data_IF_820624550362
#
_entry.id   IF_820624550362
#
_cell.length_a   1.000
_cell.length_b   1.000
_cell.length_c   1.000
_cell.angle_alpha   90.00
_cell.angle_beta   90.00
_cell.angle_gamma   90.00
#
_symmetry.space_group_name_H-M   'P 1'
#
loop_
_entity.id
_entity.type
_entity.pdbx_description
1 polymer ?
#
# COMPACT_ATOMS: atom_id res chain seq x y z
N UNK A 1 8.47 7.74 13.40
CA UNK A 1 9.43 6.64 13.32
C UNK A 1 9.35 5.04 14.07
N UNK A 2 9.17 5.58 15.65
CA UNK A 2 8.14 4.85 16.17
C UNK A 2 6.99 4.18 16.12
N UNK A 3 6.07 4.78 15.59
CA UNK A 3 4.75 4.38 14.78
C UNK A 3 4.77 3.17 13.50
N UNK A 4 6.21 3.63 13.28
CA UNK A 4 6.39 2.84 11.48
C UNK A 4 6.82 1.23 12.10
N UNK A 5 7.52 1.54 13.01
CA UNK A 5 8.19 0.16 13.48
C UNK A 5 6.79 -0.67 14.54
N UNK A 6 6.06 -0.01 15.01
CA UNK A 6 5.38 -0.85 15.52
C UNK A 6 4.52 -1.92 14.28
N UNK A 7 4.31 -1.09 13.12
CA UNK A 7 3.23 -1.51 12.70
C UNK A 7 3.77 -2.49 11.45
N UNK A 8 5.29 -2.80 11.78
CA UNK A 8 6.06 -3.62 11.17
C UNK A 8 7.14 -3.34 10.21
N UNK A 9 6.91 -2.00 9.38
CA UNK A 9 7.63 -1.70 8.79
C UNK A 9 9.49 -0.84 9.28
N UNK A 10 9.90 -2.30 9.43
CA UNK A 10 11.65 -2.03 9.93
C UNK A 10 12.74 -1.35 9.19
N UNK A 11 12.15 -1.88 7.53
CA UNK A 11 13.27 -1.48 6.90
C UNK A 11 12.46 -0.05 6.39
N UNK A 12 13.26 0.62 6.25
CA UNK A 12 13.02 2.22 6.14
C UNK A 12 13.95 2.32 4.80
N UNK A 13 13.55 2.36 3.54
CA UNK A 13 14.15 2.69 2.23
C UNK A 13 14.44 4.22 2.05
N UNK A 14 15.12 4.64 1.75
CA UNK A 14 15.95 6.02 1.49
C UNK A 14 16.61 6.93 0.85
N UNK A 15 16.90 8.56 0.27
CA UNK A 15 17.58 8.75 0.11
C UNK A 15 17.87 9.83 0.99
N UNK A 16 18.83 10.35 1.49
CA UNK A 16 19.06 11.36 2.49
C UNK A 16 19.06 12.49 1.47
N UNK A 17 18.84 14.07 2.30
CA UNK A 17 18.98 15.25 2.06
C UNK A 17 18.57 15.81 2.85
N UNK A 18 18.74 17.50 2.52
CA UNK A 18 18.32 18.62 4.12
C UNK A 18 16.85 18.79 4.31
N UNK A 19 15.93 18.17 3.05
CA UNK A 19 15.09 18.08 4.14
C UNK A 19 14.41 17.23 4.86
N UNK A 20 15.10 15.89 5.01
CA UNK A 20 14.87 15.07 6.06
C UNK A 20 15.91 14.85 7.05
N UNK A 21 16.55 15.89 7.49
CA UNK A 21 17.86 15.56 8.26
C UNK A 21 17.48 15.03 9.55
N UNK A 22 16.15 15.43 10.26
CA UNK A 22 16.18 15.30 11.18
C UNK A 22 15.48 13.58 11.34
N UNK A 23 14.86 13.45 10.29
CA UNK A 23 14.14 12.27 10.25
C UNK A 23 15.26 11.20 10.03
N UNK A 24 16.04 11.44 8.84
CA UNK A 24 16.65 10.95 8.54
C UNK A 24 17.61 10.19 9.86
N UNK A 25 18.27 10.94 10.95
CA UNK A 25 18.70 10.86 12.14
C UNK A 25 17.84 9.89 13.30
N UNK A 26 16.76 10.23 13.15
CA UNK A 26 15.75 9.43 13.99
C UNK A 26 15.57 7.77 13.31
N UNK A 27 15.85 7.77 12.44
CA UNK A 27 15.89 6.52 11.39
C UNK A 27 17.08 6.08 12.00
N UNK A 28 18.51 6.39 11.89
CA UNK A 28 20.07 5.85 12.40
C UNK A 28 19.66 5.55 14.19
N UNK A 29 18.85 6.41 14.48
CA UNK A 29 19.27 6.54 16.28
C UNK A 29 17.66 5.30 16.73
N UNK A 30 17.24 5.27 16.07
CA UNK A 30 16.02 4.00 16.35
C UNK A 30 16.70 2.73 16.61
N UNK A 31 16.36 1.86 17.64
CA UNK A 31 17.39 0.72 17.49
C UNK A 31 16.89 -0.56 16.83
N UNK A 32 15.31 -0.53 16.52
CA UNK A 32 14.85 -1.84 15.53
C UNK A 32 14.59 -1.41 14.12
N UNK A 33 14.90 0.00 13.53
CA UNK A 33 14.60 0.58 12.14
C UNK A 33 16.00 0.36 12.00
N UNK A 34 16.06 -0.03 10.18
CA UNK A 34 17.04 -0.90 9.11
C UNK A 34 16.99 0.50 8.44
N UNK A 35 17.79 1.82 8.71
CA UNK A 35 17.45 2.75 6.92
C UNK A 35 18.33 1.79 6.02
N UNK A 36 17.78 1.69 4.66
CA UNK A 36 18.78 1.02 3.71
C UNK A 36 18.83 2.49 2.66
N UNK A 37 20.02 2.94 2.97
CA UNK A 37 20.41 3.99 1.85
C UNK A 37 20.31 3.62 0.24
N UNK A 38 19.64 4.15 -0.85
CA UNK A 38 19.76 3.56 -2.17
C UNK A 38 20.68 5.27 -2.72
N UNK A 39 20.51 4.90 -4.36
CA UNK A 39 21.59 6.02 -4.77
C UNK A 39 20.24 6.66 -5.67
N UNK A 40 19.18 6.20 -5.96
CA UNK A 40 17.93 6.85 -6.77
C UNK A 40 16.73 6.58 -5.44
N UNK A 41 15.79 7.74 -5.64
CA UNK A 41 14.69 7.86 -5.03
C UNK A 41 13.25 7.12 -5.44
N UNK A 42 13.64 6.54 -7.33
CA UNK A 42 13.08 5.90 -7.58
C UNK A 42 13.07 4.27 -7.40
N UNK A 43 14.53 4.01 -7.29
CA UNK A 43 14.35 2.60 -6.18
C UNK A 43 14.52 2.07 -4.82
N UNK A 44 14.27 3.72 -4.15
CA UNK A 44 14.09 3.40 -2.58
C UNK A 44 12.72 2.99 -2.90
N UNK A 45 11.70 3.91 -3.71
CA UNK A 45 10.33 3.02 -3.74
C UNK A 45 9.58 1.91 -3.96
N UNK A 46 10.84 1.32 -4.86
CA UNK A 46 10.22 -0.37 -5.53
C UNK A 46 10.76 -0.81 -4.50
N UNK A 47 12.17 -0.42 -4.06
CA UNK A 47 12.30 -1.42 -2.71
C UNK A 47 10.69 -1.40 -1.60
N UNK A 48 10.73 -0.40 -1.30
CA UNK A 48 9.13 -0.38 -0.16
C UNK A 48 8.46 -1.10 -0.57
N UNK A 49 8.06 -1.16 -2.09
CA UNK A 49 6.68 -1.61 -2.90
C UNK A 49 7.43 -3.36 -2.48
N UNK A 50 8.04 -3.78 -3.05
CA UNK A 50 8.72 -5.06 -3.32
C UNK A 50 8.76 -5.97 -1.59
N UNK A 51 9.32 -5.12 -0.84
CA UNK A 51 9.50 -5.21 0.55
C UNK A 51 8.39 -5.54 1.18
N UNK A 52 6.78 -4.84 0.81
CA UNK A 52 5.62 -4.69 1.33
C UNK A 52 5.23 -6.03 0.66
N UNK A 53 5.25 -6.16 -0.89
CA UNK A 53 4.29 -7.50 -1.49
C UNK A 53 4.94 -8.74 -1.03
N UNK A 54 6.51 -8.79 -0.34
CA UNK A 54 7.28 -10.32 0.02
C UNK A 54 7.01 -10.43 1.60
N UNK A 55 7.11 -9.42 2.62
CA UNK A 55 6.70 -9.93 3.48
C UNK A 55 5.47 -9.53 4.18
N UNK A 56 4.29 -8.65 3.46
CA UNK A 56 2.85 -8.48 3.91
C UNK A 56 2.78 -7.57 4.75
N UNK A 57 4.00 -7.02 4.92
CA UNK A 57 3.96 -5.70 6.43
C UNK A 57 3.84 -4.62 5.73
N UNK A 58 3.56 -3.19 6.14
CA UNK A 58 3.82 -1.98 4.93
C UNK A 58 5.43 -1.99 4.75
N UNK A 59 5.53 -1.35 3.65
CA UNK A 59 6.78 -1.13 3.15
C UNK A 59 6.83 0.78 3.24
N UNK A 60 8.04 1.27 3.82
CA UNK A 60 8.32 2.12 4.20
C UNK A 60 9.45 2.94 3.01
N UNK A 61 9.38 3.96 2.65
CA UNK A 61 9.99 5.31 2.14
C UNK A 61 10.45 6.83 2.32
N UNK A 62 11.79 6.79 2.51
CA UNK A 62 12.11 8.16 2.89
C UNK A 62 12.95 8.90 2.04
N UNK A 63 12.33 9.86 1.63
CA UNK A 63 12.91 11.00 0.64
C UNK A 63 12.99 12.25 0.75
N UNK A 64 14.22 13.38 0.42
CA UNK A 64 13.90 14.69 0.70
C UNK A 64 12.66 15.05 -0.31
N UNK A 65 13.11 16.42 -0.20
CA UNK A 65 11.71 17.60 -0.72
C UNK A 65 11.98 17.99 -2.40
N UNK A 66 10.90 18.10 -3.14
CA UNK A 66 11.10 18.42 -4.64
C UNK A 66 11.71 17.44 -5.80
N UNK A 67 12.85 17.64 -6.40
CA UNK A 67 13.12 16.68 -7.50
C UNK A 67 13.25 15.33 -6.39
N UNK A 68 13.94 14.95 -4.91
CA UNK A 68 13.92 13.57 -4.37
C UNK A 68 12.57 13.06 -4.44
N UNK A 69 11.30 13.97 -3.95
CA UNK A 69 10.00 13.47 -3.70
C UNK A 69 9.63 12.99 -5.03
N UNK A 70 9.74 13.94 -5.99
CA UNK A 70 8.82 13.65 -7.31
C UNK A 70 9.54 12.10 -7.85
N UNK A 71 10.44 12.28 -7.88
CA UNK A 71 11.65 11.24 -8.40
C UNK A 71 10.83 9.88 -7.87
N UNK A 72 9.91 9.69 -6.82
CA UNK A 72 9.73 8.45 -6.06
C UNK A 72 8.17 7.96 -6.68
N UNK A 73 7.42 9.14 -7.26
CA UNK A 73 6.33 8.83 -7.56
C UNK A 73 6.37 7.84 -8.68
N UNK A 74 7.11 7.12 -9.39
CA UNK A 74 6.66 5.66 -10.42
C UNK A 74 6.15 5.00 -9.36
N UNK A 75 7.19 4.67 -8.06
CA UNK A 75 6.81 3.78 -7.36
C UNK A 75 5.76 3.89 -6.39
N UNK A 76 5.51 5.12 -6.31
CA UNK A 76 3.57 5.09 -5.05
C UNK A 76 2.76 5.08 -6.41
N UNK A 77 2.95 5.48 -7.88
CA UNK A 77 2.21 5.12 -9.12
C UNK A 77 1.93 3.00 -8.74
N UNK A 78 2.96 2.59 -8.68
CA UNK A 78 2.88 1.38 -8.86
C UNK A 78 2.27 0.34 -7.44
N UNK A 79 2.76 1.13 -6.19
CA UNK A 79 2.01 0.38 -5.11
C UNK A 79 0.28 0.84 -5.09
N UNK A 80 0.13 2.07 -5.87
CA UNK A 80 -1.72 2.58 -6.19
C UNK A 80 -2.27 1.81 -7.01
N UNK A 81 -1.75 1.06 -8.07
CA UNK A 81 -2.24 -0.12 -9.23
C UNK A 81 -2.30 -1.18 -8.59
N UNK A 82 -1.34 -1.65 -7.74
CA UNK A 82 -1.66 -2.82 -7.40
C UNK A 82 -2.00 -2.71 -6.09
N UNK A 83 -2.27 -2.17 -5.51
CA UNK A 83 -2.89 -2.17 -4.07
C UNK A 83 -2.19 -2.63 -2.82
N UNK A 84 -1.06 -2.37 -3.37
CA UNK A 84 0.39 -2.11 -1.87
C UNK A 84 0.36 -1.09 -1.14
N UNK A 85 0.55 -1.74 0.35
CA UNK A 85 0.64 -0.92 1.00
C UNK A 85 1.63 -0.28 1.62
N UNK A 86 2.29 0.77 1.54
CA UNK A 86 3.20 1.06 1.74
C UNK A 86 3.55 2.88 2.23
N UNK A 87 4.12 3.28 2.74
CA UNK A 87 4.05 4.62 3.31
C UNK A 87 5.35 5.26 2.68
N UNK A 88 4.94 6.46 1.90
CA UNK A 88 6.13 7.37 1.73
C UNK A 88 5.98 8.51 2.84
N UNK A 89 7.32 8.86 2.73
CA UNK A 89 7.26 9.86 3.69
C UNK A 89 8.36 11.03 3.19
N UNK A 90 8.20 12.25 2.86
CA UNK A 90 9.48 13.47 2.27
C UNK A 90 9.23 14.30 3.95
N UNK A 91 10.24 14.83 3.35
CA UNK A 91 10.42 16.01 4.31
C UNK A 91 10.62 17.43 3.35
N UNK A 92 10.30 18.28 3.99
CA UNK A 92 10.03 19.86 3.17
C UNK A 92 10.88 20.87 3.63
N UNK A 93 11.00 22.31 3.02
CA UNK A 93 11.53 23.16 3.34
C UNK A 93 10.79 23.74 5.09
N UNK A 94 11.12 24.94 5.43
CA UNK A 94 10.35 25.06 6.95
C UNK A 94 9.38 25.78 6.15
N UNK A 95 7.94 25.16 7.89
CA UNK A 95 6.83 25.47 7.27
C UNK A 95 6.40 26.35 6.31
N UNK A 96 6.64 27.76 6.97
CA UNK A 96 6.79 29.75 6.34
C UNK A 96 7.13 29.38 5.21
N UNK A 97 8.02 28.64 4.41
CA UNK A 97 8.59 28.47 3.43
C UNK A 97 8.14 27.73 2.25
N UNK A 98 7.34 27.65 2.70
CA UNK A 98 6.17 26.33 1.46
C UNK A 98 4.98 26.99 0.75
N UNK A 99 5.02 26.94 -0.29
CA UNK A 99 3.86 27.57 -0.91
C UNK A 99 2.42 27.20 -0.81
N UNK A 100 2.48 25.78 -0.43
CA UNK A 100 1.44 25.23 -0.05
C UNK A 100 0.86 25.35 1.06
N UNK A 101 1.68 25.70 2.37
CA UNK A 101 1.01 26.48 3.36
C UNK A 101 0.89 27.68 3.50
N UNK A 102 1.89 28.86 2.66
CA UNK A 102 1.63 30.01 2.93
C UNK A 102 0.33 31.05 1.72
N UNK A 103 0.14 30.04 0.58
CA UNK A 103 -1.44 30.16 -0.41
C UNK A 103 -0.45 31.27 -1.39
N UNK A 104 0.78 31.70 -0.66
CA UNK A 104 1.64 33.25 -1.50
C UNK A 104 1.68 32.57 -3.59
N UNK A 105 1.03 33.35 -4.26
CA UNK A 105 0.73 32.31 -5.38
C UNK A 105 2.32 32.83 -5.91
N UNK A 106 3.13 32.07 -5.77
CA UNK A 106 4.91 32.03 -6.30
C UNK A 106 4.54 30.17 -7.16
N UNK A 107 5.82 30.09 -7.66
CA UNK A 107 5.94 28.60 -8.08
C UNK A 107 6.39 27.79 -7.07
N UNK A 108 7.79 28.88 -6.37
CA UNK A 108 8.55 28.12 -5.07
C UNK A 108 8.86 29.04 -4.33
N UNK A 109 8.56 28.81 -3.03
CA UNK A 109 9.13 30.13 -2.18
C UNK A 109 10.75 29.09 -1.31
N UNK A 110 10.22 27.90 -0.61
CA UNK A 110 11.35 27.06 -0.36
C UNK A 110 12.93 26.28 -1.25
N UNK A 111 14.10 26.43 -0.98
CA UNK A 111 14.89 25.92 -2.54
C UNK A 111 14.49 24.45 -2.16
N UNK A 112 14.25 24.58 -3.68
CA UNK A 112 13.43 22.95 -4.38
C UNK A 112 12.80 22.72 -3.96
N UNK A 113 11.46 23.48 -3.47
CA UNK A 113 10.13 23.61 -3.21
C UNK A 113 9.53 22.54 -4.07
N UNK A 114 8.79 21.53 -4.02
CA UNK A 114 7.97 20.98 -4.71
C UNK A 114 6.37 20.81 -3.59
N UNK A 115 5.40 20.94 -4.49
CA UNK A 115 4.05 20.73 -3.59
C UNK A 115 3.69 19.25 -4.20
N UNK A 116 4.70 18.41 -3.07
CA UNK A 116 4.41 17.00 -3.61
C UNK A 116 2.77 16.51 -3.10
N UNK A 117 1.96 16.95 -1.85
CA UNK A 117 0.90 16.67 -1.83
C UNK A 117 -0.30 17.03 -3.05
N UNK A 118 -0.62 17.42 -3.86
CA UNK A 118 -1.09 17.85 -4.86
C UNK A 118 -0.75 17.00 -6.04
N UNK A 119 0.59 16.30 -6.22
CA UNK A 119 1.06 15.68 -7.10
C UNK A 119 1.03 13.94 -6.70
N UNK A 120 0.48 13.93 -5.57
CA UNK A 120 0.53 12.41 -5.32
C UNK A 120 -0.49 12.27 -5.09
N UNK A 121 -1.41 13.17 -4.27
CA UNK A 121 -3.04 12.86 -4.03
C UNK A 121 -3.92 11.78 -4.59
N UNK A 122 -3.57 11.71 -6.82
CA UNK A 122 -4.46 11.20 -7.64
C UNK A 122 -4.04 9.98 -7.18
N UNK A 123 -2.64 9.33 -6.43
CA UNK A 123 -2.37 8.36 -6.65
C UNK A 123 -1.93 7.65 -5.22
N UNK A 124 -2.72 8.30 -4.05
CA UNK A 124 -2.56 7.74 -2.72
C UNK A 124 -4.10 7.74 -1.96
N UNK A 125 -4.33 6.70 -1.30
CA UNK A 125 -4.96 6.50 -0.04
C UNK A 125 -5.28 7.69 0.83
N UNK A 126 -4.13 8.28 0.96
CA UNK A 126 -3.79 9.35 1.84
C UNK A 126 -2.76 10.53 1.82
N UNK A 127 -2.99 11.43 1.81
CA UNK A 127 -1.49 12.71 1.84
C UNK A 127 -2.19 13.81 2.27
N UNK A 128 -0.74 14.52 3.46
CA UNK A 128 -1.15 15.64 3.68
C UNK A 128 0.46 15.70 4.25
N UNK A 129 0.31 17.24 4.48
CA UNK A 129 1.35 17.70 4.97
C UNK A 129 1.32 18.12 6.39
N UNK A 130 2.06 17.52 7.35
CA UNK A 130 2.01 17.99 8.26
C UNK A 130 2.06 19.29 9.10
N UNK A 131 1.22 20.16 9.28
CA UNK A 131 1.38 21.88 9.94
C UNK A 131 1.55 21.97 10.86
N UNK A 132 1.14 21.08 12.13
CA UNK A 132 0.99 21.41 13.60
C UNK A 132 1.67 19.65 13.76
N UNK A 133 2.94 20.02 15.10
CA UNK A 133 3.08 19.16 15.18
C UNK A 133 2.89 18.02 16.60
N UNK A 134 1.35 19.12 17.02
CA UNK A 134 0.47 17.66 17.68
C UNK A 134 -0.35 17.22 17.22
N UNK A 135 -0.38 16.85 15.71
CA UNK A 135 -1.42 16.24 14.89
C UNK A 135 -0.26 15.18 14.68
N UNK A 136 0.87 14.89 14.73
CA UNK A 136 1.80 13.80 14.20
C UNK A 136 1.41 12.45 14.18
N UNK A 137 1.40 12.09 15.74
CA UNK A 137 0.48 10.86 16.07
C UNK A 137 -0.84 10.25 15.24
N UNK A 138 -2.13 11.44 15.52
CA UNK A 138 -3.30 11.35 14.65
C UNK A 138 -3.06 10.95 13.18
N UNK A 139 -2.16 11.81 12.36
CA UNK A 139 -2.08 12.16 11.31
C UNK A 139 -1.41 10.47 10.33
N UNK A 140 -0.20 10.09 11.34
CA UNK A 140 0.94 9.07 10.99
C UNK A 140 -0.40 7.57 11.01
N UNK A 141 -0.92 8.00 12.49
CA UNK A 141 -2.11 6.57 12.89
C UNK A 141 -3.26 6.61 11.69
N UNK A 142 -3.53 7.41 11.01
CA UNK A 142 -4.35 7.65 10.31
C UNK A 142 -3.76 6.88 8.75
N UNK A 143 -2.80 7.36 8.48
CA UNK A 143 -2.03 7.25 7.03
C UNK A 143 -2.29 5.73 7.36
N UNK A 144 -1.49 4.90 7.93
CA UNK A 144 -1.05 3.64 8.32
C UNK A 144 -2.22 2.88 8.02
N UNK A 145 -3.69 3.46 9.01
CA UNK A 145 -4.91 2.86 8.84
C UNK A 145 -5.47 2.94 7.44
N UNK A 146 -5.38 3.93 6.34
CA UNK A 146 -5.71 3.79 5.69
C UNK A 146 -4.99 3.46 4.69
N UNK A 147 -3.84 2.84 4.53
CA UNK A 147 -2.76 2.20 3.73
C UNK A 147 -3.10 0.56 3.88
N UNK A 148 -3.65 0.19 5.04
CA UNK A 148 -3.77 -1.18 5.44
C UNK A 148 -5.33 -1.86 4.93
N UNK A 149 -6.30 -0.95 5.31
CA UNK A 149 -7.62 -0.83 5.52
C UNK A 149 -8.62 -1.23 3.78
N UNK A 150 -9.45 -1.92 4.06
CA UNK A 150 -9.97 -2.20 2.22
C UNK A 150 -8.96 -3.01 1.06
N UNK A 151 -9.26 -2.30 0.12
CA UNK A 151 -8.27 -2.17 -1.01
C UNK A 151 -7.01 -1.59 -0.03
N UNK A 152 -6.10 -2.08 -0.09
CA UNK A 152 -4.58 -1.56 0.38
C UNK A 152 -3.90 -0.67 -0.34
N UNK A 153 -3.08 0.27 -0.37
CA UNK A 153 -2.34 1.28 -1.26
C UNK A 153 -1.25 2.20 -0.71
N UNK A 154 -0.72 3.28 -0.95
CA UNK A 154 0.15 3.73 -0.62
C UNK A 154 -0.50 5.07 -0.43
N UNK A 155 0.12 5.53 0.84
CA UNK A 155 0.36 7.38 1.86
C UNK A 155 1.39 7.67 1.74
N UNK A 156 0.82 9.07 1.90
CA UNK A 156 2.04 10.26 1.78
C UNK A 156 1.59 10.85 2.89
N UNK A 157 3.11 11.04 3.49
CA UNK A 157 3.14 12.09 4.82
C UNK A 157 4.73 12.87 4.47
N UNK A 158 4.08 14.61 4.08
CA UNK A 158 4.98 15.65 4.05
C UNK A 158 5.40 16.24 5.15
N UNK A 159 6.53 16.03 5.83
CA UNK A 159 7.06 16.86 7.16
C UNK A 159 7.70 17.85 6.86
N UNK A 160 7.45 19.39 7.16
CA UNK A 160 8.37 20.07 6.80
C UNK A 160 9.60 20.29 7.62
N UNK A 161 10.69 21.10 7.49
CA UNK A 161 12.29 20.68 8.23
C UNK A 161 11.76 21.26 9.94
N UNK A 162 11.30 22.40 9.94
CA UNK A 162 10.92 22.64 11.60
C UNK A 162 9.84 22.12 12.38
N UNK A 163 9.13 21.52 11.87
CA UNK A 163 8.01 20.54 12.05
C UNK A 163 8.89 19.18 12.85
N UNK A 164 9.95 18.94 11.99
CA UNK A 164 10.47 17.34 11.62
C UNK A 164 11.34 17.72 13.52
N UNK A 165 12.37 18.84 13.72
CA UNK A 165 12.94 18.67 14.98
C UNK A 165 11.99 19.48 16.59
N UNK A 166 10.94 19.70 15.94
CA UNK A 166 9.97 20.47 17.28
C UNK A 166 9.85 19.01 18.25
N UNK A 167 9.93 19.51 19.71
CA UNK A 167 9.66 18.21 20.94
C UNK A 167 8.48 18.54 21.07
N UNK A 168 7.87 17.04 20.97
CA UNK A 168 6.61 16.81 21.33
C UNK A 168 6.54 15.79 22.68
N UNK A 169 5.76 15.26 23.66
CA UNK A 169 5.06 14.34 23.99
C UNK A 169 3.70 13.40 23.50
N UNK A 170 4.76 12.47 22.62
CA UNK A 170 3.65 11.87 22.03
C UNK A 170 2.32 10.83 22.69
N UNK A 171 2.25 10.79 23.86
CA UNK A 171 1.18 9.89 25.01
C UNK A 171 -0.08 10.81 24.91
N UNK A 172 0.32 12.31 24.93
CA UNK A 172 -0.27 13.10 25.24
C UNK A 172 -1.22 13.90 23.84
N UNK A 173 -0.82 13.33 22.73
CA UNK A 173 -1.29 13.92 21.64
C UNK A 173 -2.55 12.95 21.34
N UNK A 174 -3.74 13.74 20.58
CA UNK A 174 -5.07 13.16 20.05
C UNK A 174 -4.16 11.77 19.02
N UNK A 175 -4.75 10.54 19.66
CA UNK A 175 -4.96 9.41 18.66
C UNK A 175 -5.96 9.34 18.01
N UNK A 176 -5.60 8.76 16.74
CA UNK A 176 -6.30 8.26 15.27
C UNK A 176 -7.47 7.42 15.61
N UNK A 177 -8.98 8.21 16.12
CA UNK A 177 -9.90 6.90 16.92
C UNK A 177 -10.53 6.54 14.96
N UNK A 178 -10.56 4.94 15.05
CA UNK A 178 -11.27 4.28 13.72
C UNK A 178 -12.58 4.89 14.22
N UNK A 179 -13.43 4.75 13.07
CA UNK A 179 -15.00 4.78 13.14
C UNK A 179 -15.20 3.31 12.94
N UNK A 180 -16.42 2.89 13.54
CA UNK A 180 -16.81 1.54 13.26
C UNK A 180 -16.35 0.94 11.92
N UNK A 181 -15.57 -0.18 12.04
CA UNK A 181 -15.19 -0.24 10.66
C UNK A 181 -16.05 -1.17 10.17
N UNK A 182 -16.25 -1.39 9.16
CA UNK A 182 -17.17 -1.72 7.92
C UNK A 182 -17.24 -3.51 8.47
N UNK A 183 -18.14 -4.12 9.47
CA UNK A 183 -17.90 -5.26 9.74
C UNK A 183 -18.74 -5.47 8.35
N UNK A 184 -18.09 -6.15 6.58
CA UNK A 184 -18.86 -6.69 6.24
C UNK A 184 -19.05 -7.59 6.26
N UNK A 185 -20.88 -7.92 6.94
CA UNK A 185 -21.54 -8.92 7.54
C UNK A 185 -22.29 -9.69 6.05
N UNK A 186 -21.99 -10.85 5.34
CA UNK A 186 -22.86 -11.09 4.19
C UNK A 186 -23.88 -11.43 4.53
N UNK A 187 -24.83 -11.39 3.22
CA UNK A 187 -26.42 -11.43 4.23
C UNK A 187 -26.37 -12.82 3.65
N UNK A 188 -27.51 -13.55 4.39
CA UNK A 188 -27.73 -14.98 4.10
C UNK A 188 -28.02 -15.19 2.94
N UNK A 189 -28.52 -14.27 2.55
CA UNK A 189 -29.47 -14.76 1.15
C UNK A 189 -28.40 -15.08 -0.15
N UNK A 190 -27.31 -13.97 -0.12
CA UNK A 190 -26.30 -13.86 -1.22
C UNK A 190 -25.55 -15.06 -0.59
N UNK A 191 -24.83 -15.55 0.34
CA UNK A 191 -24.55 -16.95 0.72
C UNK A 191 -25.32 -18.17 0.08
N UNK A 192 -26.63 -18.22 0.80
CA UNK A 192 -27.64 -19.09 0.28
C UNK A 192 -27.57 -18.55 -1.61
N UNK A 193 -27.21 -17.68 -2.07
CA UNK A 193 -27.52 -17.58 -3.52
C UNK A 193 -26.20 -18.44 -4.18
N UNK A 194 -25.37 -18.19 -4.08
CA UNK A 194 -23.47 -18.62 -4.44
C UNK A 194 -23.68 -20.00 -4.00
N UNK A 195 -24.39 -20.55 -3.08
CA UNK A 195 -23.98 -21.98 -3.06
C UNK A 195 -24.67 -22.78 -3.36
N UNK A 196 -25.95 -21.95 -3.98
CA UNK A 196 -27.33 -22.88 -4.99
C UNK A 196 -26.61 -22.73 -6.08
N UNK A 197 -25.69 -21.79 -7.01
CA UNK A 197 -25.37 -21.31 -8.30
C UNK A 197 -23.99 -22.72 -8.48
N UNK A 198 -23.28 -22.40 -7.05
CA UNK A 198 -22.10 -23.53 -6.99
C UNK A 198 -21.90 -25.21 -7.50
N UNK A 199 -23.74 -25.30 -6.53
CA UNK A 199 -23.67 -26.80 -6.51
C UNK A 199 -24.77 -27.05 -8.31
N UNK A 200 -25.52 -26.04 -8.56
CA UNK A 200 -26.19 -26.25 -9.78
C UNK A 200 -24.84 -26.38 -11.12
N UNK A 201 -23.91 -25.79 -11.11
CA UNK A 201 -23.01 -25.98 -11.90
C UNK A 201 -22.28 -26.62 -12.22
N UNK A 202 -22.14 -27.18 -13.79
CA UNK A 202 -21.67 -28.37 -14.02
C UNK A 202 -20.25 -28.41 -14.61
N UNK A 203 -19.57 -26.77 -14.58
CA UNK A 203 -18.12 -26.44 -15.13
C UNK A 203 -17.72 -25.61 -14.15
N UNK A 204 -18.17 -25.46 -12.82
CA UNK A 204 -17.76 -24.09 -12.09
C UNK A 204 -16.47 -23.79 -12.61
N UNK A 205 -15.70 -22.53 -12.33
CA UNK A 205 -14.42 -22.13 -12.36
C UNK A 205 -14.05 -20.97 -11.09
N UNK A 206 -13.21 -20.91 -10.99
CA UNK A 206 -12.37 -19.34 -10.13
C UNK A 206 -11.50 -18.76 -10.92
N UNK A 207 -11.34 -17.16 -10.76
CA UNK A 207 -10.80 -16.80 -11.23
C UNK A 207 -10.18 -15.91 -9.80
N UNK A 208 -8.84 -15.86 -9.78
CA UNK A 208 -8.21 -14.65 -8.52
C UNK A 208 -7.35 -14.11 -8.69
N UNK A 209 -7.31 -12.67 -7.80
CA UNK A 209 -6.34 -12.10 -8.06
C UNK A 209 -5.74 -11.62 -7.02
N UNK A 210 -4.87 -10.52 -6.97
CA UNK A 210 -4.20 -9.97 -5.58
C UNK A 210 -4.57 -9.99 -4.22
N UNK A 211 -6.28 -9.27 -4.34
CA UNK A 211 -6.89 -9.65 -3.47
C UNK A 211 -6.83 -9.85 -2.02
N UNK A 212 -6.79 -11.98 -2.94
CA UNK A 212 -6.19 -12.95 -1.77
C UNK A 212 -5.49 -13.02 -1.02
N UNK A 213 -4.20 -12.68 -1.39
CA UNK A 213 -3.24 -12.12 -0.58
C UNK A 213 -3.22 -10.92 0.54
N UNK A 214 -3.84 -9.95 0.25
CA UNK A 214 -4.15 -8.55 0.89
C UNK A 214 -5.32 -8.75 1.92
N UNK A 215 -6.38 -10.13 1.94
CA UNK A 215 -7.40 -10.14 2.97
C UNK A 215 -6.70 -11.44 3.53
N UNK A 216 -5.41 -11.68 3.25
CA UNK A 216 -4.86 -13.04 4.15
C UNK A 216 -5.93 -14.08 4.04
N UNK A 217 -6.20 -14.51 2.99
CA UNK A 217 -7.71 -15.55 2.66
C UNK A 217 -6.87 -16.82 1.75
N UNK A 218 -5.46 -16.69 1.85
CA UNK A 218 -4.21 -17.81 0.79
C UNK A 218 -5.01 -19.19 1.45
N UNK A 219 -5.12 -19.45 2.92
CA UNK A 219 -5.33 -20.80 3.21
C UNK A 219 -6.65 -21.16 3.43
N UNK A 220 -7.70 -19.95 3.34
CA UNK A 220 -9.04 -20.65 3.09
C UNK A 220 -9.56 -20.73 1.53
N UNK A 221 -9.00 -19.98 0.70
CA UNK A 221 -9.11 -19.97 -0.43
C UNK A 221 -8.18 -21.84 -0.77
N UNK A 222 -6.99 -21.79 -0.71
CA UNK A 222 -6.45 -23.29 -0.52
C UNK A 222 -7.96 -24.31 -0.32
N UNK A 223 -8.38 -24.46 1.47
CA UNK A 223 -9.35 -25.15 1.66
C UNK A 223 -10.51 -25.09 0.92
N UNK A 224 -10.97 -24.16 0.55
CA UNK A 224 -12.68 -24.43 0.20
C UNK A 224 -12.30 -25.06 -1.46
N UNK A 225 -10.67 -24.69 -2.45
CA UNK A 225 -10.43 -25.36 -3.84
C UNK A 225 -10.47 -26.47 -3.80
N UNK A 226 -9.70 -27.34 -2.58
CA UNK A 226 -9.21 -28.93 -2.23
C UNK A 226 -10.87 -29.33 -2.40
N UNK A 227 -11.47 -28.82 -1.16
CA UNK A 227 -12.71 -29.21 -0.55
C UNK A 227 -13.66 -30.08 -1.89
N UNK A 228 -13.72 -28.60 -2.39
CA UNK A 228 -14.74 -28.60 -3.74
C UNK A 228 -13.88 -29.05 -5.41
N UNK A 229 -12.85 -29.58 -4.99
CA UNK A 229 -12.37 -29.78 -6.65
C UNK A 229 -12.77 -29.06 -6.83
N UNK A 230 -12.62 -27.54 -7.04
CA UNK A 230 -13.03 -26.61 -8.34
C UNK A 230 -11.69 -26.12 -9.19
N UNK A 231 -11.44 -26.03 -10.16
CA UNK A 231 -10.10 -25.43 -11.12
C UNK A 231 -10.03 -23.79 -10.86
N UNK A 232 -8.94 -23.51 -10.25
CA UNK A 232 -8.63 -22.48 -10.55
C UNK A 232 -7.87 -21.82 -11.41
N UNK A 233 -8.27 -20.76 -11.84
CA UNK A 233 -7.58 -19.41 -12.90
C UNK A 233 -7.25 -18.33 -12.19
N UNK A 234 -6.27 -17.58 -12.39
CA UNK A 234 -5.73 -16.36 -12.21
C UNK A 234 -5.29 -15.05 -12.58
N UNK A 235 -5.42 -14.04 -11.71
CA UNK A 235 -4.91 -12.89 -12.51
C UNK A 235 -2.94 -12.81 -12.75
N UNK A 236 -2.38 -12.54 -13.55
CA UNK A 236 -1.03 -11.83 -13.36
C UNK A 236 -0.41 -11.61 -12.22
N UNK A 237 -1.15 -11.15 -11.60
CA UNK A 237 -0.59 -10.10 -9.74
C UNK A 237 -0.77 -11.46 -8.76
N UNK A 238 -1.43 -12.76 -9.13
CA UNK A 238 -1.57 -13.56 -8.09
C UNK A 238 -1.60 -15.33 -8.53
N UNK A 239 -0.28 -15.69 -9.39
CA UNK A 239 -0.02 -16.85 -9.55
C UNK A 239 0.62 -17.84 -8.41
N UNK A 240 1.10 -17.27 -7.67
CA UNK A 240 1.65 -17.72 -6.44
C UNK A 240 0.45 -17.97 -5.06
N UNK A 241 -0.65 -17.24 -5.32
CA UNK A 241 -1.93 -17.01 -4.24
C UNK A 241 -2.25 -18.64 -3.97
N UNK A 242 -2.54 -19.58 -5.22
CA UNK A 242 -2.51 -20.88 -5.00
C UNK A 242 -1.78 -21.87 -4.96
N UNK A 243 -0.73 -21.31 -5.64
CA UNK A 243 0.45 -21.80 -6.18
C UNK A 243 0.43 -22.33 -7.65
N UNK A 244 1.52 -22.51 -7.88
CA UNK A 244 1.59 -22.97 -9.84
C UNK A 244 1.20 -24.11 -9.80
N UNK A 245 2.20 -24.99 -8.84
CA UNK A 245 2.20 -26.77 -8.70
C UNK A 245 1.20 -27.31 -8.74
N UNK A 246 -0.18 -27.20 -7.86
CA UNK A 246 -1.51 -27.66 -7.49
C UNK A 246 -2.32 -28.08 -8.93
N UNK A 247 -2.77 -29.22 -8.55
CA UNK A 247 -3.28 -30.19 -9.87
C UNK A 247 -4.63 -28.91 -10.55
N UNK A 248 -5.42 -28.14 -9.13
CA UNK A 248 -6.23 -26.94 -9.73
C UNK A 248 -6.33 -25.93 -10.07
N UNK A 249 -4.63 -25.45 -10.23
CA UNK A 249 -3.93 -24.12 -10.66
C UNK A 249 -4.15 -24.42 -12.23
N UNK A 250 -4.78 -23.89 -13.31
CA UNK A 250 -5.23 -24.49 -14.72
C UNK A 250 -4.26 -22.69 -15.20
N UNK A 251 -4.41 -21.97 -14.53
CA UNK A 251 -3.24 -20.81 -15.39
C UNK A 251 -3.73 -19.65 -15.44
N UNK A 252 -2.23 -18.76 -15.59
CA UNK A 252 -3.47 -17.01 -15.89
C UNK A 252 -4.35 -16.61 -16.75
N UNK A 253 -4.75 -15.72 -16.78
CA UNK A 253 -5.74 -15.49 -17.31
C UNK A 253 -5.81 -14.24 -17.74
N UNK A 254 -5.76 -13.72 -19.22
CA UNK A 254 -5.51 -12.60 -20.22
C UNK A 254 -4.80 -12.38 -21.29
N UNK A 255 -3.96 -11.38 -22.01
CA UNK A 255 -3.96 -11.58 -23.57
C UNK A 255 -2.14 -11.60 -23.90
N UNK A 256 -1.41 -11.02 -22.61
CA UNK A 256 0.21 -11.30 -23.07
C UNK A 256 0.58 -11.99 -22.68
N UNK A 257 1.49 -12.95 -22.64
CA UNK A 257 2.12 -14.31 -21.89
C UNK A 257 1.59 -15.35 -20.74
N UNK A 258 -0.09 -15.14 -20.82
CA UNK A 258 -1.04 -15.92 -20.69
C UNK A 258 -1.54 -17.55 -20.25
N UNK A 259 -1.82 -18.31 -19.96
CA UNK A 259 -1.80 -19.80 -20.01
C UNK A 259 -3.41 -19.65 -21.34
N UNK A 260 -3.20 -20.38 -22.23
CA UNK A 260 -3.82 -20.78 -23.30
C UNK A 260 -5.50 -21.76 -22.30
N UNK A 261 -4.71 -22.51 -21.41
CA UNK A 261 -5.64 -23.26 -20.80
C UNK A 261 -6.46 -22.53 -19.74
N UNK A 262 -5.86 -21.30 -18.82
CA UNK A 262 -6.50 -20.32 -18.20
C UNK A 262 -7.88 -20.04 -19.12
N UNK A 263 -7.56 -19.36 -19.84
CA UNK A 263 -8.36 -18.69 -20.80
C UNK A 263 -9.83 -19.43 -21.08
N UNK A 264 -9.01 -20.95 -21.74
CA UNK A 264 -10.27 -21.67 -22.12
C UNK A 264 -11.11 -22.28 -20.46
N UNK A 265 -10.38 -22.67 -19.42
CA UNK A 265 -11.40 -22.37 -18.71
C UNK A 265 -11.96 -21.67 -18.34
N UNK A 266 -11.97 -20.19 -17.94
CA UNK A 266 -12.95 -18.99 -17.84
C UNK A 266 -13.98 -18.94 -19.01
N UNK A 267 -13.79 -19.21 -20.74
CA UNK A 267 -14.35 -19.26 -21.28
C UNK A 267 -15.86 -20.95 -21.37
N UNK A 268 -14.92 -21.39 -21.27
CA UNK A 268 -15.94 -22.99 -21.00
C UNK A 268 -16.49 -23.21 -19.59
N UNK A 269 -16.55 -22.28 -18.39
CA UNK A 269 -17.20 -22.58 -17.35
C UNK A 269 -18.57 -22.10 -17.39
N UNK A 270 -19.22 -22.48 -16.79
CA UNK A 270 -20.71 -22.65 -16.91
C UNK A 270 -21.36 -21.35 -15.58
N UNK A 271 -20.38 -21.23 -14.18
CA UNK A 271 -20.22 -20.52 -13.80
C UNK A 271 -18.56 -19.69 -13.18
N UNK A 272 -18.39 -18.62 -13.17
CA UNK A 272 -17.25 -17.93 -12.78
C UNK A 272 -16.98 -17.37 -11.15
N UNK A 273 -16.66 -17.95 -10.49
CA UNK A 273 -16.91 -17.16 -9.35
C UNK A 273 -15.24 -16.20 -9.56
N UNK A 274 -15.22 -14.78 -9.54
CA UNK A 274 -14.27 -13.86 -9.00
C UNK A 274 -13.74 -14.08 -7.57
N UNK A 275 -12.94 -13.71 -7.05
CA UNK A 275 -12.38 -13.75 -5.30
C UNK A 275 -11.01 -12.58 -5.82
N UNK A 276 -11.49 -11.40 -5.02
CA UNK A 276 -10.01 -10.48 -5.00
C UNK A 276 -9.10 -10.12 -5.98
N UNK A 277 -10.04 -10.05 -7.53
CA UNK A 277 -9.29 -9.32 -8.61
C UNK A 277 -9.34 -7.72 -9.07
#
# INVERSE_FOLDING_TARGET
>A
MERLCADGAKHIFMVTGRGVLFLSDAVAAHKELNGIPLHHEQSAAYAAVAYAQYTGKPGACLVSTGCASTNAITGVLNAWQDGIPCVFISGQNKLKETTRYTGIPIRTFGQQEADIISLVQPITKYAVMITDSNQIVCEMEKALYLAQTGRKGPVWIDVPLDIQNERIEPNELEKFVTGNGSNFEPLKEDIEYVTKALHNAERPAILIGSGIRSADAVQDLKAFVEKYSIPVTYAGSAPDAYGLENPLSIGSVGIMGCSRAGNFTVQNSDLLLVLGC
#
